data_IF_183518119695
#
_entry.id   IF_183518119695
#
_cell.length_a   1.000
_cell.length_b   1.000
_cell.length_c   1.000
_cell.angle_alpha   90.00
_cell.angle_beta   90.00
_cell.angle_gamma   90.00
#
_symmetry.space_group_name_H-M   'P 1'
#
loop_
_entity.id
_entity.type
_entity.pdbx_description
1 polymer ?
#
# COMPACT_ATOMS: atom_id res chain seq x y z
N UNK A 1 -11.31 0.51 -8.85
CA UNK A 1 -11.67 -0.61 -7.33
C UNK A 1 -10.86 0.15 -6.16
N UNK A 2 -11.47 0.16 -5.14
CA UNK A 2 -11.25 1.17 -3.86
C UNK A 2 -11.83 0.33 -2.41
N UNK A 3 -10.68 0.44 -1.58
CA UNK A 3 -10.78 -0.03 -0.32
C UNK A 3 -11.07 0.54 0.69
N UNK A 4 -11.36 0.60 1.89
CA UNK A 4 -11.72 1.41 2.90
C UNK A 4 -10.52 0.86 4.06
N UNK A 5 -9.74 1.86 4.35
CA UNK A 5 -8.55 1.88 5.62
C UNK A 5 -9.36 2.32 6.76
N UNK A 6 -8.66 2.17 7.81
CA UNK A 6 -8.89 3.27 9.09
C UNK A 6 -8.06 4.44 8.89
N UNK A 7 -7.26 4.27 8.38
CA UNK A 7 -6.55 6.01 8.26
C UNK A 7 -6.17 6.21 7.15
N UNK A 8 -6.78 5.51 5.79
CA UNK A 8 -7.04 6.31 4.23
C UNK A 8 -7.81 5.19 3.22
N UNK A 9 -8.10 6.01 2.38
CA UNK A 9 -8.75 5.31 1.28
C UNK A 9 -7.60 4.58 0.27
N UNK A 10 -7.88 3.70 -0.28
CA UNK A 10 -7.10 3.14 -1.45
C UNK A 10 -7.81 2.72 -2.35
N UNK A 11 -7.69 3.46 -3.42
CA UNK A 11 -7.98 3.34 -4.80
C UNK A 11 -6.87 2.86 -5.85
N UNK A 12 -7.40 1.70 -6.81
CA UNK A 12 -6.61 1.56 -7.81
C UNK A 12 -7.33 1.42 -9.26
N UNK A 13 -6.32 1.83 -10.38
CA UNK A 13 -7.26 1.74 -11.60
C UNK A 13 -5.86 1.38 -12.33
N UNK A 14 -6.09 0.93 -13.71
CA UNK A 14 -4.77 0.17 -14.31
C UNK A 14 -3.21 0.64 -14.30
N UNK A 15 -3.10 2.19 -14.44
CA UNK A 15 -2.33 2.70 -13.97
C UNK A 15 -1.36 2.88 -12.70
N UNK A 16 -2.44 3.38 -11.43
CA UNK A 16 -2.14 3.94 -10.66
C UNK A 16 -3.04 3.25 -9.74
N UNK A 17 -2.25 3.46 -8.51
CA UNK A 17 -2.84 3.10 -6.57
C UNK A 17 -2.82 4.73 -6.48
N UNK A 18 -3.97 4.77 -5.52
CA UNK A 18 -4.22 6.77 -4.92
C UNK A 18 -4.82 5.92 -3.68
N UNK A 19 -3.72 6.81 -2.96
CA UNK A 19 -4.27 6.97 -1.18
C UNK A 19 -5.04 8.55 -0.55
N UNK A 20 -6.03 8.21 -0.57
CA UNK A 20 -6.27 9.32 -0.01
C UNK A 20 -6.44 9.12 2.28
N UNK A 21 -6.21 9.82 2.66
CA UNK A 21 -5.10 10.27 4.38
C UNK A 21 -6.87 10.86 4.63
N UNK A 22 -7.21 10.15 5.48
CA UNK A 22 -8.39 10.94 6.38
C UNK A 22 -7.81 11.20 7.99
N UNK A 23 -6.45 10.90 8.17
CA UNK A 23 -6.38 11.61 9.79
C UNK A 23 -4.97 11.92 9.82
N UNK A 24 -5.37 12.49 10.90
CA UNK A 24 -3.47 13.50 10.73
C UNK A 24 -2.25 12.62 10.47
N UNK A 25 -2.61 11.38 11.57
CA UNK A 25 -1.38 10.47 11.48
C UNK A 25 -1.45 9.58 10.20
N UNK A 26 -2.46 9.57 8.89
CA UNK A 26 -1.82 9.11 7.73
C UNK A 26 -1.33 10.02 7.27
N UNK A 27 -1.60 11.56 7.07
CA UNK A 27 -0.99 12.09 6.51
C UNK A 27 0.57 12.35 7.12
N UNK A 28 0.86 12.23 8.36
CA UNK A 28 1.83 12.09 8.41
C UNK A 28 3.01 11.36 7.94
N UNK A 29 2.50 9.95 7.81
CA UNK A 29 3.22 9.19 6.76
C UNK A 29 3.34 8.99 5.84
N UNK A 30 2.53 10.27 4.84
CA UNK A 30 2.96 10.42 3.45
C UNK A 30 4.42 11.24 3.13
N UNK A 31 4.56 10.90 1.91
CA UNK A 31 5.79 12.00 1.53
C UNK A 31 5.57 12.99 1.94
N UNK A 32 4.60 13.73 0.97
CA UNK A 32 4.60 15.40 1.20
C UNK A 32 4.02 16.17 2.64
N UNK A 33 3.28 15.48 3.32
CA UNK A 33 2.37 15.82 4.08
C UNK A 33 1.06 15.96 3.64
N UNK A 34 0.75 15.99 2.48
CA UNK A 34 -0.43 15.48 1.85
C UNK A 34 -1.71 15.23 2.36
N UNK A 35 -3.01 15.26 2.12
CA UNK A 35 -3.88 14.13 2.19
C UNK A 35 -3.86 13.41 0.93
N UNK A 36 -3.36 13.14 -0.01
CA UNK A 36 -3.08 12.43 -1.20
C UNK A 36 -2.19 11.77 -1.68
N UNK A 37 -1.56 10.68 -2.11
CA UNK A 37 -0.69 10.00 -2.57
C UNK A 37 -1.21 9.44 -3.80
N UNK A 38 -0.16 9.41 -4.69
CA UNK A 38 -0.85 8.96 -6.12
C UNK A 38 0.88 7.72 -6.55
N UNK A 39 0.59 6.60 -6.67
CA UNK A 39 1.52 5.71 -6.90
C UNK A 39 1.66 5.26 -8.48
N UNK A 40 2.84 5.41 -9.40
CA UNK A 40 2.21 4.76 -10.27
C UNK A 40 2.39 3.10 -10.08
N UNK A 41 1.68 2.56 -10.44
CA UNK A 41 1.57 1.26 -10.35
C UNK A 41 3.16 0.74 -11.21
N UNK A 42 3.88 1.05 -11.95
CA UNK A 42 4.59 0.92 -12.41
C UNK A 42 6.00 0.64 -11.73
N UNK A 43 5.80 1.50 -10.73
CA UNK A 43 7.44 1.96 -9.34
C UNK A 43 7.10 0.97 -8.18
N UNK A 44 5.54 0.30 -8.69
CA UNK A 44 5.28 -0.66 -7.47
C UNK A 44 6.66 -1.89 -7.36
N UNK A 45 7.49 -1.83 -6.63
CA UNK A 45 8.00 -3.41 -6.66
C UNK A 45 7.37 -4.64 -5.81
N UNK A 46 6.49 -4.35 -4.74
CA UNK A 46 6.07 -5.43 -4.10
C UNK A 46 5.26 -5.09 -3.22
N UNK A 47 4.05 -5.82 -2.80
CA UNK A 47 2.91 -5.40 -1.48
C UNK A 47 3.27 -6.35 -0.41
N UNK A 48 2.83 -5.83 1.06
CA UNK A 48 3.26 -6.70 2.14
C UNK A 48 1.83 -6.39 2.55
N UNK A 49 1.44 -7.78 3.09
CA UNK A 49 -0.14 -7.86 3.88
C UNK A 49 -0.23 -8.53 5.21
N UNK A 50 -0.10 -7.47 6.12
CA UNK A 50 -0.41 -8.19 7.46
C UNK A 50 -2.18 -8.54 8.11
N UNK A 51 -2.33 -9.81 7.82
CA UNK A 51 -3.59 -10.13 8.55
C UNK A 51 -4.44 -9.05 9.60
N UNK A 52 -5.83 -8.65 9.13
CA UNK A 52 -6.45 -7.95 10.40
C UNK A 52 -6.90 -9.28 11.32
N UNK A 53 -7.21 -9.48 12.25
CA UNK A 53 -7.54 -10.37 13.21
C UNK A 53 -8.98 -9.77 14.38
N UNK A 54 -9.82 -10.30 14.49
CA UNK A 54 -10.94 -9.13 15.60
C UNK A 54 -10.15 -8.45 16.27
N UNK A 55 -8.96 -8.49 17.21
CA UNK A 55 -8.34 -7.98 17.90
C UNK A 55 -7.17 -6.93 17.74
N UNK A 56 -6.90 -7.16 16.32
CA UNK A 56 -5.47 -6.08 15.61
C UNK A 56 -6.08 -5.94 14.57
N UNK A 57 -5.10 -4.55 13.83
CA UNK A 57 -5.92 -4.42 12.66
C UNK A 57 -4.63 -5.05 11.91
N UNK A 58 -5.07 -4.69 10.24
CA UNK A 58 -4.08 -5.65 9.63
C UNK A 58 -3.26 -4.13 9.26
N UNK A 59 -2.31 -4.55 7.86
CA UNK A 59 -2.08 -3.43 7.05
C UNK A 59 -1.72 -3.72 5.86
N UNK A 60 -1.78 -3.28 4.92
CA UNK A 60 -1.00 -3.17 3.68
C UNK A 60 -0.01 -1.79 3.07
N UNK A 61 1.04 -2.31 2.80
CA UNK A 61 2.01 -1.39 2.40
C UNK A 61 2.47 -2.11 1.09
N UNK A 62 2.93 -0.88 0.60
CA UNK A 62 3.23 -0.68 -0.56
C UNK A 62 4.85 -0.66 -0.94
N UNK A 63 5.52 -1.42 -1.24
CA UNK A 63 7.18 -1.26 -1.53
C UNK A 63 7.56 -0.68 -2.57
N UNK A 64 8.33 0.37 -2.95
CA UNK A 64 8.31 1.24 -4.33
C UNK A 64 10.27 0.72 -4.55
N UNK A 65 10.07 0.73 -6.42
CA UNK A 65 11.53 0.39 -6.93
C UNK A 65 12.20 1.54 -6.02
N UNK A 66 13.55 1.12 -5.49
CA UNK A 66 14.52 1.83 -4.89
C UNK A 66 14.37 1.87 -3.29
N UNK A 67 13.29 1.40 -2.93
CA UNK A 67 12.93 1.66 -1.18
C UNK A 67 12.83 -0.15 -1.01
N UNK A 68 13.10 -1.41 -1.92
CA UNK A 68 12.91 -2.22 -1.82
C UNK A 68 12.82 -3.32 -0.32
N UNK A 69 12.93 -2.63 0.79
CA UNK A 69 13.83 -3.03 2.05
C UNK A 69 12.16 -3.10 2.87
N UNK A 70 11.74 -4.65 2.20
CA UNK A 70 10.23 -4.57 3.04
C UNK A 70 10.30 -4.87 4.77
N UNK A 71 9.22 -4.12 5.41
CA UNK A 71 9.45 -4.09 6.64
C UNK A 71 9.26 -5.31 6.79
N UNK A 72 9.80 -5.98 8.05
CA UNK A 72 9.48 -7.25 8.72
C UNK A 72 8.53 -7.23 9.69
N UNK A 73 8.01 -8.39 10.08
CA UNK A 73 7.21 -8.57 11.11
C UNK A 73 7.84 -8.51 12.79
N UNK A 74 8.91 -8.76 12.12
CA UNK A 74 9.42 -9.08 13.73
C UNK A 74 10.45 -7.32 13.94
N UNK A 75 10.26 -6.68 13.13
CA UNK A 75 11.13 -5.27 13.20
C UNK A 75 9.48 -4.21 13.38
N UNK A 76 9.47 -4.45 14.81
CA UNK A 76 8.09 -3.32 15.27
C UNK A 76 7.87 -2.23 13.95
N UNK A 77 6.59 -2.61 13.41
CA UNK A 77 6.39 -1.90 12.36
C UNK A 77 5.70 -0.41 12.16
N UNK A 78 5.20 -0.74 13.05
CA UNK A 78 4.94 0.91 13.91
C UNK A 78 5.53 1.61 14.18
N UNK A 79 6.56 1.13 14.91
CA UNK A 79 7.65 2.11 14.85
C UNK A 79 8.05 2.85 13.49
N UNK A 80 8.16 1.95 12.43
CA UNK A 80 8.96 2.20 11.07
C UNK A 80 7.55 3.38 10.45
N UNK A 81 6.69 3.00 10.87
CA UNK A 81 5.54 4.03 9.84
C UNK A 81 5.93 5.77 10.65
N UNK A 82 6.28 5.70 11.90
CA UNK A 82 6.72 6.91 12.59
C UNK A 82 7.81 7.12 11.64
N UNK A 83 9.15 6.55 11.62
CA UNK A 83 10.06 7.25 11.44
C UNK A 83 10.27 6.83 9.83
N UNK A 84 10.23 6.57 8.48
CA UNK A 84 10.11 6.11 7.60
C UNK A 84 8.90 7.06 6.82
N UNK A 85 9.15 8.19 6.35
CA UNK A 85 8.31 9.11 5.67
C UNK A 85 7.85 8.43 4.24
N UNK A 86 8.97 7.54 3.79
CA UNK A 86 8.94 6.65 2.64
C UNK A 86 7.79 5.39 2.35
N UNK A 87 7.12 5.21 3.99
CA UNK A 87 6.51 3.71 4.13
C UNK A 87 4.61 4.34 3.40
N UNK A 88 4.48 3.53 2.56
CA UNK A 88 3.42 3.71 1.49
C UNK A 88 2.24 2.83 2.35
N UNK A 89 1.49 2.70 3.66
CA UNK A 89 0.95 1.95 4.32
C UNK A 89 -0.33 2.47 4.76
N UNK A 90 -0.88 1.27 4.15
CA UNK A 90 -2.50 2.26 4.96
C UNK A 90 -3.01 0.57 6.34
N UNK A 91 -3.28 1.34 7.32
CA UNK A 91 -4.13 0.17 8.04
C UNK A 91 -5.80 -0.17 8.09
N UNK A 92 -6.44 -1.31 8.26
CA UNK A 92 -7.56 -1.42 8.01
C UNK A 92 -7.94 -2.60 8.96
N UNK A 93 -9.45 -2.62 9.11
CA UNK A 93 -9.96 -3.82 10.50
C UNK A 93 -10.59 -5.00 9.59
N UNK A 94 -10.57 -5.85 10.25
CA UNK A 94 -11.10 -7.34 9.50
C UNK A 94 -12.25 -6.80 8.74
N UNK A 95 -13.40 -6.15 8.51
CA UNK A 95 -14.20 -6.15 7.80
C UNK A 95 -13.89 -5.94 6.70
N UNK A 96 -12.82 -5.23 6.36
CA UNK A 96 -12.58 -4.40 4.88
C UNK A 96 -11.32 -5.38 3.69
N UNK A 97 -10.98 -6.61 5.52
CA UNK A 97 -9.43 -7.61 4.50
C UNK A 97 -10.07 -8.03 3.43
N UNK A 98 -11.64 -8.32 2.77
CA UNK A 98 -11.94 -9.03 1.40
C UNK A 98 -11.26 -8.27 0.47
N UNK A 99 -12.33 -6.39 0.72
CA UNK A 99 -11.78 -5.31 -0.57
C UNK A 99 -10.36 -5.07 -0.31
N UNK A 100 -9.23 -5.22 0.50
CA UNK A 100 -7.87 -5.11 0.48
C UNK A 100 -7.27 -6.10 0.12
N UNK A 101 -7.79 -7.32 -0.02
CA UNK A 101 -7.06 -8.52 -0.34
C UNK A 101 -7.26 -8.30 -2.06
N UNK A 102 -8.70 -8.22 -2.39
CA UNK A 102 -8.96 -7.41 -3.50
C UNK A 102 -8.15 -6.86 -4.43
N UNK A 103 -7.95 -5.63 -3.54
CA UNK A 103 -7.33 -4.60 -4.14
C UNK A 103 -5.81 -5.19 -4.66
N UNK A 104 -5.31 -5.42 -3.25
CA UNK A 104 -3.98 -6.22 -3.54
C UNK A 104 -3.78 -6.94 -4.80
N UNK A 105 -5.23 -7.88 -5.18
CA UNK A 105 -4.39 -9.00 -6.19
C UNK A 105 -4.51 -8.25 -7.59
N UNK A 106 -5.61 -7.05 -7.76
CA UNK A 106 -5.49 -6.21 -8.77
C UNK A 106 -4.37 -5.49 -8.94
N UNK A 107 -3.89 -4.98 -8.06
CA UNK A 107 -2.47 -4.27 -8.59
C UNK A 107 -1.43 -5.33 -8.78
N UNK A 108 -1.15 -6.74 -8.13
CA UNK A 108 -0.29 -7.66 -8.28
C UNK A 108 -0.44 -8.16 -10.07
N UNK A 109 -1.56 -7.97 -10.36
CA UNK A 109 -1.84 -8.53 -11.43
C UNK A 109 -1.25 -7.63 -12.74
N UNK A 110 -1.86 -6.31 -12.32
CA UNK A 110 -1.08 -5.05 -12.73
C UNK A 110 0.00 -4.66 -13.13
N UNK A 111 1.39 -5.71 -12.19
CA UNK A 111 2.30 -5.37 -11.93
C UNK A 111 3.05 -6.38 -12.92
N UNK A 112 2.60 -7.33 -13.03
CA UNK A 112 2.66 -8.48 -13.61
C UNK A 112 2.59 -8.37 -15.10
N UNK A 113 1.30 -7.88 -15.48
CA UNK A 113 1.11 -7.30 -17.23
C UNK A 113 2.33 -6.20 -17.26
N UNK A 114 2.50 -4.98 -16.76
CA UNK A 114 3.19 -4.62 -16.80
C UNK A 114 4.70 -4.46 -16.95
N UNK A 115 5.16 -5.58 -16.40
CA UNK A 115 6.70 -5.95 -16.63
C UNK A 115 6.84 -7.47 -17.92
N UNK A 116 5.62 -7.99 -18.08
CA UNK A 116 5.48 -8.80 -19.27
C UNK A 116 5.99 -7.79 -20.58
N UNK A 117 5.32 -6.59 -20.87
CA UNK A 117 4.93 -5.92 -21.81
C UNK A 117 6.38 -5.31 -21.67
N UNK A 118 7.32 -5.29 -20.63
CA UNK A 118 8.32 -4.58 -21.06
C UNK A 118 9.56 -5.47 -21.32
N UNK A 119 9.41 -6.69 -21.08
CA UNK A 119 10.30 -8.18 -21.70
C UNK A 119 9.91 -8.35 -23.14
N UNK A 120 8.83 -7.65 -23.63
CA UNK A 120 8.07 -8.20 -24.85
C UNK A 120 8.64 -6.74 -25.68
N UNK A 121 9.20 -5.69 -25.28
CA UNK A 121 9.49 -4.57 -25.73
C UNK A 121 10.99 -5.02 -26.23
N UNK A 122 12.14 -5.83 -25.60
CA UNK A 122 12.84 -5.94 -25.42
C UNK A 122 13.60 -7.10 -26.91
#
# INVERSE_FOLDING_TARGET
MEAQGVDGIIAANETHVTITWKTLRGRLSSIDGSNLEVIPISRIFDTVLIPATPGSKGCLQFSLIGNENPLTFEENWMSNLRKNKTTHAVLFHLPSQFQINALRTFVHERISYLRSNQSQII
#
